data_IF_761684832654
#
_entry.id   IF_761684832654
#
_cell.length_a   1.000
_cell.length_b   1.000
_cell.length_c   1.000
_cell.angle_alpha   90.00
_cell.angle_beta   90.00
_cell.angle_gamma   90.00
#
_symmetry.space_group_name_H-M   'P 1'
#
loop_
_entity.id
_entity.type
_entity.pdbx_description
1 polymer ?
#
# COMPACT_ATOMS: atom_id res chain seq x y z
N UNK A 1 30.10 -26.51 53.98
CA UNK A 1 30.01 -25.39 53.57
C UNK A 1 28.94 -25.43 52.52
N UNK A 2 27.67 -24.81 52.86
CA UNK A 2 26.25 -25.03 51.72
C UNK A 2 26.38 -23.56 50.93
N UNK A 3 25.94 -23.60 49.63
CA UNK A 3 25.53 -22.65 48.82
C UNK A 3 25.55 -22.80 47.49
N UNK A 4 24.34 -22.99 46.52
CA UNK A 4 23.48 -23.42 45.51
C UNK A 4 23.15 -21.94 45.15
N UNK A 5 23.55 -21.35 43.91
CA UNK A 5 23.54 -19.85 43.46
C UNK A 5 22.36 -20.21 42.49
N UNK A 6 21.27 -19.88 42.34
CA UNK A 6 20.13 -19.47 41.18
C UNK A 6 20.36 -18.54 40.26
N UNK A 7 20.23 -19.51 39.08
CA UNK A 7 19.45 -19.59 37.82
C UNK A 7 18.87 -17.57 37.63
N UNK A 8 19.35 -16.64 36.96
CA UNK A 8 18.93 -15.69 36.26
C UNK A 8 18.18 -15.77 35.05
N UNK A 9 17.74 -16.53 34.24
CA UNK A 9 17.58 -16.57 32.66
C UNK A 9 16.66 -15.10 32.39
N UNK A 10 17.45 -14.42 32.26
CA UNK A 10 16.98 -13.24 31.86
C UNK A 10 15.47 -13.13 30.48
N UNK A 11 14.70 -12.89 30.56
CA UNK A 11 13.32 -12.81 29.89
C UNK A 11 13.91 -11.92 28.80
N UNK A 12 14.81 -12.49 27.35
CA UNK A 12 14.62 -11.63 26.20
C UNK A 12 13.15 -11.29 26.09
N UNK A 13 12.63 -10.22 26.08
CA UNK A 13 10.97 -10.12 25.38
C UNK A 13 11.56 -10.38 23.60
N UNK A 14 11.33 -11.04 23.42
CA UNK A 14 11.13 -11.50 21.92
C UNK A 14 9.78 -11.06 21.43
N UNK A 15 9.72 -9.69 21.23
CA UNK A 15 8.20 -8.78 20.54
C UNK A 15 8.36 -9.42 19.16
N UNK A 16 8.29 -11.00 18.80
CA UNK A 16 7.63 -11.85 17.98
C UNK A 16 5.84 -11.52 18.32
N UNK A 17 5.65 -11.35 16.63
CA UNK A 17 4.01 -11.34 16.33
C UNK A 17 3.77 -13.21 16.32
N UNK A 18 2.90 -13.20 17.74
CA UNK A 18 2.55 -14.68 18.07
C UNK A 18 0.92 -14.94 17.09
N UNK A 19 0.85 -16.09 16.47
CA UNK A 19 -0.51 -16.02 16.48
C UNK A 19 -1.48 -16.49 17.90
N UNK A 20 -2.24 -17.04 18.01
CA UNK A 20 -2.94 -17.35 19.17
C UNK A 20 -2.71 -18.75 19.80
N UNK A 21 -1.70 -19.24 19.10
CA UNK A 21 -1.25 -20.85 19.21
C UNK A 21 -0.02 -20.66 19.75
N UNK A 22 0.45 -19.47 19.56
CA UNK A 22 1.92 -19.62 20.16
C UNK A 22 3.16 -19.78 19.24
N UNK A 23 3.24 -19.51 17.90
CA UNK A 23 3.78 -19.98 16.75
C UNK A 23 4.65 -18.77 16.32
N UNK A 24 5.62 -18.18 16.14
CA UNK A 24 5.90 -17.01 15.65
C UNK A 24 5.35 -16.88 14.22
N UNK A 25 5.09 -15.67 13.55
CA UNK A 25 4.80 -15.33 12.38
C UNK A 25 5.72 -14.94 12.47
N UNK A 26 7.06 -15.58 11.33
CA UNK A 26 7.90 -15.05 10.59
C UNK A 26 7.20 -14.53 9.44
N UNK A 27 7.67 -13.57 8.90
CA UNK A 27 6.94 -12.97 7.13
C UNK A 27 7.93 -14.18 6.92
N UNK A 28 7.38 -15.38 6.37
CA UNK A 28 7.78 -15.82 5.28
C UNK A 28 8.19 -15.21 4.30
N UNK A 29 9.01 -15.76 3.15
CA UNK A 29 9.03 -15.18 2.07
C UNK A 29 8.25 -14.52 1.25
N UNK A 30 7.49 -15.17 1.05
CA UNK A 30 5.71 -15.12 0.16
C UNK A 30 5.01 -13.76 0.88
N UNK A 31 5.03 -13.66 1.96
CA UNK A 31 4.78 -12.51 2.98
C UNK A 31 5.18 -11.21 2.74
N UNK A 32 6.41 -11.36 3.04
CA UNK A 32 7.44 -10.41 2.67
C UNK A 32 7.30 -9.37 1.13
N UNK A 33 7.21 -10.31 -0.26
CA UNK A 33 7.55 -9.58 -1.12
C UNK A 33 5.97 -9.29 -1.32
N UNK A 34 4.96 -9.23 -0.81
CA UNK A 34 3.74 -8.83 -1.37
C UNK A 34 3.48 -7.79 0.09
N UNK A 35 4.21 -7.31 0.95
CA UNK A 35 3.88 -6.59 2.41
C UNK A 35 3.62 -5.04 1.87
N UNK A 36 4.15 -4.21 0.81
CA UNK A 36 4.09 -2.96 0.22
C UNK A 36 3.51 -3.13 -0.94
N UNK A 37 2.06 -4.01 -1.21
CA UNK A 37 1.51 -4.27 -2.75
C UNK A 37 0.09 -3.99 -2.02
N UNK A 38 -0.64 -3.34 -3.10
CA UNK A 38 -2.42 -3.16 -2.87
C UNK A 38 -2.63 -3.28 -4.38
N UNK A 39 -3.95 -4.05 -3.79
CA UNK A 39 -4.83 -4.60 -4.63
C UNK A 39 -5.07 -2.74 -5.87
N UNK A 40 -4.66 -3.02 -7.29
CA UNK A 40 -5.21 -1.54 -8.12
C UNK A 40 -7.02 -1.72 -7.45
N UNK A 41 -7.49 -0.54 -6.83
CA UNK A 41 -8.89 -0.40 -6.75
C UNK A 41 -9.53 -0.26 -7.83
N UNK A 42 -11.08 -0.56 -8.45
CA UNK A 42 -11.52 -0.85 -9.59
C UNK A 42 -12.04 0.84 -9.27
N UNK A 43 -12.59 1.27 -10.76
CA UNK A 43 -13.09 2.64 -10.95
C UNK A 43 -13.67 2.62 -11.17
N UNK A 44 -15.29 1.55 -10.75
CA UNK A 44 -16.62 2.11 -11.11
C UNK A 44 -16.88 3.25 -9.69
N UNK A 45 -17.46 3.99 -9.85
CA UNK A 45 -17.96 4.84 -9.17
C UNK A 45 -16.90 6.12 -8.25
N UNK A 46 -16.24 6.21 -9.66
CA UNK A 46 -15.04 6.51 -9.84
C UNK A 46 -15.32 8.48 -9.01
N UNK A 47 -16.13 9.34 -10.05
CA UNK A 47 -17.13 10.52 -9.68
C UNK A 47 -17.54 10.51 -8.41
N UNK A 48 -17.77 9.58 -7.93
CA UNK A 48 -18.75 9.76 -5.57
C UNK A 48 -17.28 9.51 -5.06
N UNK A 49 -16.22 9.87 -5.17
CA UNK A 49 -14.95 9.61 -4.34
C UNK A 49 -14.35 10.89 -4.34
N UNK A 50 -14.56 11.39 -2.77
CA UNK A 50 -13.87 12.86 -2.62
C UNK A 50 -12.56 12.75 -2.25
N UNK A 51 -11.81 11.32 -2.28
CA UNK A 51 -10.26 10.87 -1.72
C UNK A 51 -9.61 9.87 -2.63
N UNK A 52 -8.69 10.33 -3.24
CA UNK A 52 -7.73 9.35 -4.00
C UNK A 52 -6.77 9.13 -3.53
N UNK A 53 -6.12 8.05 -3.95
CA UNK A 53 -5.10 7.59 -3.75
C UNK A 53 -4.69 6.69 -2.54
N UNK A 54 -4.08 5.82 -2.45
CA UNK A 54 -3.45 5.00 -1.36
C UNK A 54 -3.75 5.14 0.26
N UNK A 55 -3.01 6.49 0.03
CA UNK A 55 -3.09 7.68 1.29
C UNK A 55 -4.57 8.24 1.57
N UNK A 56 -5.06 8.91 0.52
CA UNK A 56 -6.42 9.47 0.74
C UNK A 56 -5.92 10.86 0.34
N UNK A 57 -4.54 11.89 0.11
CA UNK A 57 -4.30 12.48 0.04
C UNK A 57 -4.50 13.48 -1.17
N UNK A 58 -5.28 12.90 -2.04
CA UNK A 58 -5.59 13.67 -3.15
C UNK A 58 -7.41 13.91 -3.67
N UNK A 59 -7.52 14.65 -4.34
CA UNK A 59 -8.83 15.30 -4.53
C UNK A 59 -9.24 15.59 -5.94
N UNK A 60 -8.43 15.54 -6.84
CA UNK A 60 -8.63 15.43 -8.02
C UNK A 60 -8.40 14.21 -8.73
N UNK A 61 -9.01 14.09 -9.97
CA UNK A 61 -8.39 12.37 -11.16
C UNK A 61 -7.20 13.23 -11.69
N UNK A 62 -6.87 14.47 -12.11
CA UNK A 62 -5.83 14.81 -12.56
C UNK A 62 -4.31 14.70 -11.30
N UNK A 63 -4.63 15.44 -10.51
CA UNK A 63 -4.27 15.22 -9.22
C UNK A 63 -3.41 13.73 -8.95
N UNK A 64 -4.03 12.66 -8.70
CA UNK A 64 -4.31 11.36 -8.80
C UNK A 64 -2.81 10.65 -9.88
N UNK A 65 -3.38 11.15 -11.16
CA UNK A 65 -2.97 10.66 -11.99
C UNK A 65 -1.28 11.05 -12.07
N UNK A 66 -1.16 12.63 -12.19
CA UNK A 66 0.00 13.00 -11.72
C UNK A 66 1.01 12.28 -10.94
N UNK A 67 0.20 11.89 -9.86
CA UNK A 67 0.94 11.61 -8.03
C UNK A 67 1.36 9.80 -8.42
N UNK A 68 0.68 9.33 -9.09
CA UNK A 68 1.36 7.91 -9.48
C UNK A 68 2.68 7.60 -10.05
N UNK A 69 3.06 6.75 -9.06
CA UNK A 69 4.44 6.32 -9.49
C UNK A 69 5.02 4.76 -9.39
N UNK A 70 6.19 4.45 -9.31
CA UNK A 70 6.27 3.02 -9.47
C UNK A 70 5.61 2.32 -10.40
N UNK A 71 4.84 1.24 -10.47
CA UNK A 71 4.08 0.78 -11.47
C UNK A 71 3.39 1.42 -12.66
N UNK A 72 2.67 2.46 -12.32
CA UNK A 72 2.27 3.20 -13.00
C UNK A 72 2.98 4.28 -13.74
N UNK A 73 4.58 4.66 -13.46
CA UNK A 73 5.37 5.82 -14.20
C UNK A 73 5.15 5.69 -15.68
N UNK A 74 5.36 4.70 -16.61
CA UNK A 74 5.24 4.22 -17.91
C UNK A 74 3.59 4.99 -18.29
N UNK A 75 2.61 4.93 -17.19
CA UNK A 75 1.06 5.07 -18.19
C UNK A 75 1.55 6.61 -17.68
N UNK A 76 1.90 7.25 -16.59
CA UNK A 76 1.71 8.49 -16.05
C UNK A 76 2.30 9.17 -17.20
N UNK A 77 3.48 9.15 -17.71
CA UNK A 77 4.48 9.23 -18.50
C UNK A 77 3.69 9.32 -20.37
N UNK A 78 3.12 8.69 -20.57
CA UNK A 78 2.15 8.46 -21.49
C UNK A 78 0.65 9.35 -21.64
N UNK A 79 0.20 9.80 -20.38
CA UNK A 79 -0.75 10.18 -20.01
C UNK A 79 -0.39 11.89 -20.19
N UNK A 80 0.84 11.99 -19.87
CA UNK A 80 1.22 13.83 -20.14
C UNK A 80 1.99 14.12 -21.16
N UNK A 81 2.06 13.26 -22.27
CA UNK A 81 2.21 13.07 -23.53
C UNK A 81 0.97 13.77 -24.56
N UNK A 82 -0.18 12.85 -23.75
CA UNK A 82 -1.50 13.13 -24.14
C UNK A 82 -1.17 14.80 -25.05
N UNK A 83 -2.26 15.00 -26.15
CA UNK A 83 -2.84 16.42 -26.48
C UNK A 83 -3.79 16.53 -25.59
N UNK A 84 -3.91 18.26 -25.13
CA UNK A 84 -5.08 18.48 -24.63
C UNK A 84 -6.93 18.21 -24.52
N UNK A 85 -7.07 17.82 -26.18
CA UNK A 85 -8.04 16.79 -26.69
C UNK A 85 -8.58 16.01 -25.96
N UNK A 86 -7.38 15.16 -25.92
CA UNK A 86 -7.57 13.46 -25.52
C UNK A 86 -7.58 13.30 -23.90
N UNK A 87 -6.48 14.38 -23.15
CA UNK A 87 -6.76 14.64 -21.69
C UNK A 87 -8.14 14.76 -21.21
N UNK A 88 -8.79 15.98 -21.77
CA UNK A 88 -10.16 16.42 -21.66
C UNK A 88 -11.14 15.18 -21.96
N UNK A 89 -11.09 14.42 -23.43
CA UNK A 89 -11.94 12.80 -23.55
C UNK A 89 -11.39 12.14 -22.55
N UNK A 90 -10.40 11.43 -21.92
CA UNK A 90 -10.14 10.74 -20.67
C UNK A 90 -10.87 11.43 -19.23
N UNK A 91 -11.11 12.68 -19.13
CA UNK A 91 -11.18 12.89 -17.88
C UNK A 91 -12.93 13.04 -17.97
N UNK A 92 -13.21 13.41 -18.71
CA UNK A 92 -14.55 13.14 -19.37
C UNK A 92 -15.44 11.48 -19.34
N UNK A 93 -14.60 11.14 -19.68
CA UNK A 93 -14.84 9.22 -19.52
C UNK A 93 -14.84 8.61 -17.70
N UNK A 94 -13.81 9.71 -17.21
CA UNK A 94 -13.74 9.11 -15.62
C UNK A 94 -14.44 9.97 -14.86
N UNK A 95 -15.13 11.10 -15.50
CA UNK A 95 -16.18 11.18 -14.69
C UNK A 95 -17.48 10.76 -14.42
N UNK A 96 -17.76 10.09 -15.69
CA UNK A 96 -19.03 9.06 -16.43
C UNK A 96 -18.83 8.19 -15.02
N UNK A 97 -18.26 7.43 -14.49
CA UNK A 97 -17.69 6.17 -13.83
C UNK A 97 -17.87 6.24 -12.39
#
# INVERSE_FOLDING_TARGET
MPSPQAQLRGRRRDNAFRNGDGIPILPTADYAATANQIRTAPLWALRTRNRLMHDGLTFTTQEAIARHAGQASSITAAYNALPDARKNQLLRFLDSL
#
